data_IF_998247598531
#
_entry.id   IF_998247598531
#
_cell.length_a   1.000
_cell.length_b   1.000
_cell.length_c   1.000
_cell.angle_alpha   90.00
_cell.angle_beta   90.00
_cell.angle_gamma   90.00
#
_symmetry.space_group_name_H-M   'P 1'
#
loop_
_entity.id
_entity.type
_entity.pdbx_description
1 polymer ?
#
# COMPACT_ATOMS: atom_id res chain seq x y z
N UNK A 1 5.09 5.87 -5.11
CA UNK A 1 6.23 6.30 -4.42
C UNK A 1 6.27 7.44 -3.45
N UNK A 2 6.19 7.56 -2.20
CA UNK A 2 5.92 8.20 -1.43
C UNK A 2 6.76 9.20 -1.04
N UNK A 3 8.04 9.78 -1.14
CA UNK A 3 9.05 10.70 -1.35
C UNK A 3 10.14 10.37 -1.98
N UNK A 4 9.80 9.77 -2.91
CA UNK A 4 11.15 9.50 -4.19
C UNK A 4 11.00 11.02 -5.09
N UNK A 5 12.15 11.53 -5.46
CA UNK A 5 11.90 12.62 -6.31
C UNK A 5 12.20 11.28 -7.76
N UNK A 6 11.57 12.51 -8.73
CA UNK A 6 12.15 12.01 -10.38
C UNK A 6 13.39 11.52 -10.19
N UNK A 7 14.47 11.58 -9.73
CA UNK A 7 15.86 11.54 -10.38
C UNK A 7 16.11 9.88 -9.22
N UNK A 8 15.42 10.02 -8.29
CA UNK A 8 15.78 8.69 -7.43
C UNK A 8 15.16 7.51 -8.40
N UNK A 9 13.41 7.83 -8.61
CA UNK A 9 12.72 7.09 -9.71
C UNK A 9 13.68 6.58 -11.15
N UNK A 10 14.61 7.14 -11.65
CA UNK A 10 15.58 6.99 -13.34
C UNK A 10 16.35 6.39 -12.42
N UNK A 11 16.75 6.39 -11.28
CA UNK A 11 17.65 5.74 -10.74
C UNK A 11 17.26 4.51 -10.79
N UNK A 12 16.70 4.06 -9.74
CA UNK A 12 15.50 2.55 -9.39
C UNK A 12 15.42 1.89 -11.00
N UNK A 13 14.55 2.50 -11.93
CA UNK A 13 14.39 2.19 -13.11
C UNK A 13 15.65 1.72 -14.08
N UNK A 14 16.79 2.15 -13.86
CA UNK A 14 18.23 1.70 -14.46
C UNK A 14 18.38 0.25 -13.85
N UNK A 15 18.21 0.45 -12.58
CA UNK A 15 18.55 -1.01 -11.95
C UNK A 15 18.21 -2.01 -12.42
N UNK A 16 16.44 -1.63 -12.48
CA UNK A 16 15.18 -2.74 -12.70
C UNK A 16 15.89 -3.07 -14.05
N UNK A 17 16.43 -2.19 -14.90
CA UNK A 17 16.74 -2.84 -16.60
C UNK A 17 18.18 -3.26 -16.73
N UNK A 18 19.32 -3.23 -15.82
CA UNK A 18 20.34 -3.40 -15.61
C UNK A 18 20.27 -5.07 -15.26
N UNK A 19 18.91 -5.33 -14.03
CA UNK A 19 19.18 -7.00 -13.57
C UNK A 19 18.08 -7.45 -14.59
N UNK A 20 16.90 -7.16 -15.22
CA UNK A 20 16.62 -7.31 -16.52
C UNK A 20 17.62 -7.68 -17.61
N UNK A 21 18.21 -7.37 -18.05
CA UNK A 21 19.51 -7.45 -18.76
C UNK A 21 20.39 -9.02 -18.37
N UNK A 22 20.53 -8.60 -17.14
CA UNK A 22 21.63 -10.04 -16.51
C UNK A 22 21.13 -11.28 -16.62
N UNK A 23 19.34 -11.32 -16.01
CA UNK A 23 18.97 -12.45 -15.68
C UNK A 23 17.89 -12.87 -17.15
N UNK A 24 18.01 -11.63 -17.72
CA UNK A 24 17.18 -12.61 -18.81
C UNK A 24 16.03 -12.36 -19.33
N UNK A 25 15.19 -12.43 -18.29
CA UNK A 25 13.98 -12.31 -18.31
C UNK A 25 13.16 -10.78 -17.39
N UNK A 26 12.31 -10.46 -17.99
CA UNK A 26 11.33 -9.61 -17.94
C UNK A 26 11.28 -9.37 -16.61
N UNK A 27 11.25 -8.40 -15.46
CA UNK A 27 11.26 -8.16 -14.20
C UNK A 27 9.78 -7.10 -14.06
N UNK A 28 9.50 -7.24 -12.76
CA UNK A 28 8.16 -6.50 -12.43
C UNK A 28 8.35 -4.68 -12.39
N UNK A 29 7.08 -4.04 -13.26
CA UNK A 29 7.57 -2.58 -13.50
C UNK A 29 8.11 -2.62 -11.91
N UNK A 30 8.51 -0.90 -11.95
CA UNK A 30 8.69 -0.46 -10.51
C UNK A 30 7.23 0.35 -9.66
N UNK A 31 6.38 0.65 -10.27
CA UNK A 31 4.93 0.78 -9.73
C UNK A 31 4.65 -0.56 -9.44
N UNK A 32 4.51 -1.64 -9.91
CA UNK A 32 4.09 -2.92 -9.86
C UNK A 32 4.76 -3.66 -8.80
N UNK A 33 5.75 -3.14 -8.23
CA UNK A 33 6.35 -3.80 -6.84
C UNK A 33 6.42 -2.94 -5.88
N UNK A 34 5.97 -1.38 -6.50
CA UNK A 34 5.63 -0.31 -4.89
C UNK A 34 4.19 -1.14 -4.93
N UNK A 35 3.16 -0.95 -5.65
CA UNK A 35 2.02 -0.97 -5.44
C UNK A 35 2.03 -2.72 -4.59
N UNK A 36 2.54 -3.73 -4.94
CA UNK A 36 2.71 -4.93 -4.34
C UNK A 36 3.00 -4.93 -3.08
N UNK A 37 4.13 -4.05 -2.76
CA UNK A 37 4.34 -4.00 -1.79
C UNK A 37 3.86 -2.96 -0.53
N UNK A 38 3.37 -2.05 -1.06
CA UNK A 38 2.33 -1.23 -0.46
C UNK A 38 1.65 -1.99 0.04
N UNK A 39 0.56 -2.98 -0.67
CA UNK A 39 -0.35 -3.46 -0.20
C UNK A 39 -0.33 -4.58 0.63
N UNK A 40 0.52 -5.34 0.37
CA UNK A 40 1.38 -6.57 1.38
C UNK A 40 1.56 -5.92 2.81
N UNK A 41 2.22 -4.66 3.17
CA UNK A 41 2.53 -4.02 4.40
C UNK A 41 0.97 -3.46 4.99
N UNK A 42 0.33 -2.77 3.91
CA UNK A 42 -0.88 -2.41 4.36
C UNK A 42 -1.77 -3.18 5.39
N UNK A 43 -2.24 -4.69 4.65
CA UNK A 43 -2.56 -5.58 4.88
C UNK A 43 -2.11 -6.08 6.22
N UNK A 44 -0.60 -6.24 6.55
CA UNK A 44 -0.42 -6.82 7.70
C UNK A 44 -0.25 -5.68 9.01
N UNK A 45 -0.38 -4.47 8.72
CA UNK A 45 -0.62 -3.44 9.81
C UNK A 45 -1.83 -3.40 10.17
N UNK A 46 -2.95 -3.57 9.49
CA UNK A 46 -4.68 -3.74 9.35
C UNK A 46 -4.94 -5.10 10.33
N UNK A 47 -4.08 -6.02 9.81
CA UNK A 47 -4.57 -7.50 10.71
C UNK A 47 -4.05 -7.74 11.53
N UNK A 48 -2.68 -6.64 12.40
CA UNK A 48 -1.79 -6.37 13.99
C UNK A 48 -2.57 -5.59 14.70
N UNK A 49 -3.53 -6.27 15.49
CA UNK A 49 -4.23 -5.35 16.56
C UNK A 49 -3.14 -4.57 17.59
N UNK A 50 -2.28 -4.79 17.55
CA UNK A 50 -1.29 -4.40 18.52
C UNK A 50 -0.18 -3.27 18.22
N UNK A 51 -0.78 -3.08 16.71
CA UNK A 51 0.02 -2.03 15.88
C UNK A 51 -0.42 -0.66 16.26
N UNK A 52 0.19 0.46 16.70
CA UNK A 52 -0.23 1.50 16.66
C UNK A 52 -0.48 2.47 15.51
N UNK A 53 -0.89 1.78 14.48
CA UNK A 53 -1.33 2.69 13.51
C UNK A 53 -2.22 1.65 12.78
N UNK A 54 -3.07 0.75 12.98
CA UNK A 54 -3.98 -0.14 13.42
C UNK A 54 -5.42 0.55 12.82
N UNK A 55 -5.65 1.50 13.84
CA UNK A 55 -6.78 2.20 13.77
C UNK A 55 -7.34 2.73 12.54
N UNK A 56 -6.18 3.62 11.62
CA UNK A 56 -5.88 4.23 10.44
C UNK A 56 -6.70 3.38 9.24
N UNK A 57 -6.35 1.58 9.40
CA UNK A 57 -6.94 0.52 8.62
C UNK A 57 -8.26 0.47 9.05
N UNK A 58 -9.20 0.95 9.68
CA UNK A 58 -10.45 0.68 9.73
C UNK A 58 -11.55 0.48 8.42
N UNK A 59 -12.42 -0.61 8.61
CA UNK A 59 -13.56 -0.51 7.83
C UNK A 59 -14.66 0.42 8.13
N UNK A 60 -15.07 1.18 6.82
CA UNK A 60 -16.65 1.45 7.60
C UNK A 60 -17.79 0.56 7.57
N UNK A 61 -18.86 1.01 8.47
CA UNK A 61 -19.50 -0.37 8.73
C UNK A 61 -20.53 -1.07 7.45
N UNK A 62 -20.02 -1.09 6.19
CA UNK A 62 -20.07 -1.64 4.91
C UNK A 62 -19.68 -2.57 4.55
N UNK A 63 -18.33 -2.68 5.54
CA UNK A 63 -17.43 -3.63 5.27
C UNK A 63 -16.39 -3.89 4.17
N UNK A 64 -16.71 -2.50 3.45
CA UNK A 64 -16.08 -2.64 1.91
C UNK A 64 -14.91 -1.71 1.91
N UNK A 65 -14.86 -0.94 2.83
CA UNK A 65 -13.85 0.48 2.41
C UNK A 65 -13.58 0.39 3.64
N UNK A 66 -12.69 1.22 3.67
CA UNK A 66 -11.61 2.00 5.01
C UNK A 66 -11.55 3.12 4.41
N UNK A 67 -12.18 4.03 5.93
CA UNK A 67 -12.07 5.07 6.23
C UNK A 67 -11.39 6.48 4.88
N UNK A 68 -11.19 7.28 4.58
CA UNK A 68 -10.33 7.84 3.83
C UNK A 68 -9.77 9.10 4.63
N UNK A 69 -8.69 8.98 4.12
CA UNK A 69 -8.00 10.53 5.17
C UNK A 69 -7.76 11.22 4.26
N UNK A 70 -7.92 12.82 5.02
CA UNK A 70 -7.86 13.86 4.02
C UNK A 70 -6.63 14.54 3.93
N UNK A 71 -5.75 14.23 3.06
CA UNK A 71 -4.47 15.20 2.78
C UNK A 71 -4.54 16.99 1.77
N UNK A 72 -3.43 17.61 2.86
CA UNK A 72 -3.49 19.10 2.11
C UNK A 72 -2.07 19.39 1.59
N UNK A 73 -1.59 18.48 1.98
CA UNK A 73 -0.18 18.96 1.18
C UNK A 73 0.36 17.34 0.46
N UNK A 74 1.21 17.65 -0.23
CA UNK A 74 1.64 16.88 -1.43
C UNK A 74 2.21 15.65 -1.10
N UNK A 75 3.29 16.05 0.27
CA UNK A 75 4.32 15.00 1.09
C UNK A 75 2.57 14.20 1.80
N UNK A 76 2.25 14.84 2.64
CA UNK A 76 1.00 14.02 3.21
C UNK A 76 0.14 12.84 2.29
N UNK A 77 -0.24 13.21 1.38
CA UNK A 77 -0.77 12.62 0.21
C UNK A 77 -0.32 11.63 0.15
N UNK A 78 1.68 11.68 -0.23
CA UNK A 78 2.81 10.76 -0.60
C UNK A 78 2.60 9.72 0.25
N UNK A 79 2.77 10.25 1.41
CA UNK A 79 3.43 9.53 2.90
C UNK A 79 2.68 8.12 2.58
N UNK A 80 3.31 6.98 3.16
CA UNK A 80 2.49 5.20 3.35
C UNK A 80 1.10 4.95 3.50
N UNK A 81 1.10 5.86 4.11
CA UNK A 81 -0.84 5.82 5.09
C UNK A 81 -1.60 6.58 4.08
N UNK A 82 -1.45 7.42 3.56
CA UNK A 82 -2.17 8.01 2.54
C UNK A 82 -2.77 6.90 1.22
N UNK A 83 -1.32 6.53 0.67
CA UNK A 83 -1.29 5.75 -0.39
C UNK A 83 -1.43 4.31 -0.37
N UNK A 84 -1.72 4.07 1.11
CA UNK A 84 -1.87 2.57 1.62
C UNK A 84 -3.39 2.73 1.39
N UNK A 85 -4.01 3.42 2.26
CA UNK A 85 -5.76 3.65 2.40
C UNK A 85 -5.99 4.01 0.82
N UNK A 86 -5.95 4.62 0.16
CA UNK A 86 -6.36 4.97 -1.49
C UNK A 86 -6.17 3.76 -2.04
N UNK A 87 -5.27 3.00 -2.22
CA UNK A 87 -4.62 2.01 -2.82
C UNK A 87 -5.36 0.47 -2.46
N UNK A 88 -6.12 0.43 -1.33
CA UNK A 88 -6.89 -0.81 -0.82
C UNK A 88 -8.30 -0.35 -1.22
N UNK A 89 -8.51 1.08 -0.97
CA UNK A 89 -10.54 1.36 -1.01
C UNK A 89 -10.06 1.42 -2.84
N UNK A 90 -9.31 1.44 -3.89
CA UNK A 90 -9.26 1.15 -5.51
C UNK A 90 -9.78 -0.15 -5.35
N UNK A 91 -8.94 -1.35 -4.49
CA UNK A 91 -9.60 -2.68 -4.97
C UNK A 91 -11.06 -2.75 -5.15
N UNK A 92 -11.73 -3.30 -5.75
CA UNK A 92 -12.97 -4.33 -5.92
C UNK A 92 -13.74 -4.69 -4.81
N UNK A 93 -12.78 -5.41 -4.10
CA UNK A 93 -13.09 -5.94 -2.92
C UNK A 93 -11.51 -5.82 -2.24
N UNK A 94 -11.68 -5.48 -0.94
CA UNK A 94 -10.50 -6.17 -0.02
C UNK A 94 -10.45 -7.22 0.10
N UNK A 95 -9.42 -7.77 0.42
CA UNK A 95 -9.05 -9.23 0.58
C UNK A 95 -9.35 -9.33 1.89
N UNK A 96 -10.35 -10.62 2.38
CA UNK A 96 -10.15 -10.96 3.38
C UNK A 96 -9.76 -10.74 4.71
N UNK A 97 -9.33 -9.25 5.34
CA UNK A 97 -8.37 -9.51 6.31
C UNK A 97 -8.84 -9.37 7.74
N UNK A 98 -10.37 -9.53 7.52
CA UNK A 98 -10.98 -9.16 8.88
C UNK A 98 -12.01 -9.95 9.40
N UNK A 99 -11.84 -11.27 8.38
CA UNK A 99 -12.63 -12.43 8.71
C UNK A 99 -12.25 -12.63 10.40
N UNK A 100 -12.23 -11.98 11.13
CA UNK A 100 -12.55 -12.48 12.52
C UNK A 100 -13.73 -11.88 13.05
N UNK A 101 -14.48 -12.94 13.74
CA UNK A 101 -16.22 -12.11 13.81
C UNK A 101 -16.04 -11.48 15.22
N UNK A 102 -17.15 -10.92 15.35
CA UNK A 102 -16.65 -9.63 17.05
C UNK A 102 -16.75 -10.68 17.81
N UNK A 103 -15.95 -10.88 18.59
CA UNK A 103 -15.74 -11.41 20.12
C UNK A 103 -16.92 -10.95 20.94
N UNK A 104 -18.13 -10.95 20.69
CA UNK A 104 -19.12 -10.89 21.53
C UNK A 104 -18.53 -10.60 23.00
N UNK A 105 -18.25 -9.39 24.18
CA UNK A 105 -18.46 -10.07 25.89
C UNK A 105 -19.96 -9.48 25.62
#
# INVERSE_FOLDING_TARGET
>A
FGACNVSCLKTLQRIVRAAEKVIGVSLPSLPDIYSTRLTKKALRIAADPTHPMQSLFELLPSGRRLRSLKARTNRLKDSFIHQAVRKLNSLPALPPLLSFPPQSL
#
